data_IF_481649039303
#
_entry.id   IF_481649039303
#
_cell.length_a   1.000
_cell.length_b   1.000
_cell.length_c   1.000
_cell.angle_alpha   90.00
_cell.angle_beta   90.00
_cell.angle_gamma   90.00
#
_symmetry.space_group_name_H-M   'P 1'
#
loop_
_entity.id
_entity.type
_entity.pdbx_description
1 polymer ?
#
# COMPACT_ATOMS: atom_id res chain seq x y z
N UNK A 1 -16.87 28.30 24.84
CA UNK A 1 -16.37 27.54 23.63
C UNK A 1 -15.63 26.20 24.21
N UNK A 2 -16.44 25.07 24.25
CA UNK A 2 -16.36 23.95 24.17
C UNK A 2 -15.21 23.32 23.60
N UNK A 3 -14.02 23.26 24.10
CA UNK A 3 -12.83 22.29 23.35
C UNK A 3 -12.75 21.07 23.35
N UNK A 4 -12.89 21.27 22.10
CA UNK A 4 -13.33 19.81 20.81
C UNK A 4 -12.27 18.54 21.74
N UNK A 5 -13.31 17.59 22.17
CA UNK A 5 -12.49 16.12 23.01
C UNK A 5 -11.87 15.86 21.46
N UNK A 6 -10.76 15.99 21.21
CA UNK A 6 -10.12 15.09 20.47
C UNK A 6 -9.99 13.37 21.05
N UNK A 7 -9.91 12.52 20.42
CA UNK A 7 -9.88 11.21 20.20
C UNK A 7 -9.10 10.38 19.44
N UNK A 8 -8.05 9.90 19.94
CA UNK A 8 -7.03 8.84 19.23
C UNK A 8 -7.66 7.58 19.15
N UNK A 9 -7.34 6.97 17.95
CA UNK A 9 -8.06 5.45 17.88
C UNK A 9 -6.79 4.90 16.33
N UNK A 10 -6.45 3.19 16.96
CA UNK A 10 -5.65 2.54 16.53
C UNK A 10 -6.39 2.15 15.33
N UNK A 11 -6.15 1.87 13.66
CA UNK A 11 -6.95 1.24 13.00
C UNK A 11 -6.13 0.32 12.54
N UNK A 12 -6.34 -1.12 12.30
CA UNK A 12 -5.66 -2.25 11.71
C UNK A 12 -6.82 -2.96 10.56
N UNK A 13 -6.01 -2.44 9.38
CA UNK A 13 -6.48 -2.87 8.29
C UNK A 13 -5.82 -4.32 7.88
N UNK A 14 -6.37 -5.31 7.01
CA UNK A 14 -5.69 -6.48 6.24
C UNK A 14 -6.51 -5.96 4.73
N UNK A 15 -5.93 -6.17 3.80
CA UNK A 15 -6.41 -6.30 2.50
C UNK A 15 -5.84 -7.51 1.75
N UNK A 16 -6.47 -8.47 1.14
CA UNK A 16 -6.42 -9.17 -0.02
C UNK A 16 -6.72 -8.57 -1.24
N UNK A 17 -5.47 -8.57 -2.43
CA UNK A 17 -5.59 -8.28 -3.44
C UNK A 17 -5.33 -9.29 -4.33
N UNK A 18 -6.32 -9.48 -5.34
CA UNK A 18 -6.11 -10.33 -6.70
C UNK A 18 -5.64 -9.24 -7.62
N UNK A 19 -4.66 -9.53 -8.63
CA UNK A 19 -4.14 -9.20 -9.43
C UNK A 19 -4.39 -9.83 -10.84
N UNK A 20 -5.58 -9.46 -11.91
CA UNK A 20 -6.00 -10.59 -13.09
C UNK A 20 -5.22 -9.84 -14.26
N UNK A 21 -4.88 -8.90 -14.05
CA UNK A 21 -4.26 -8.21 -15.32
C UNK A 21 -2.70 -7.40 -14.89
N UNK A 22 -1.39 -8.34 -14.60
CA UNK A 22 0.07 -7.51 -14.05
C UNK A 22 0.43 -6.53 -15.47
N UNK A 23 -0.01 -6.17 -16.63
CA UNK A 23 0.47 -5.21 -16.99
C UNK A 23 -0.04 -4.25 -17.04
N UNK A 24 -1.38 -3.98 -16.43
CA UNK A 24 -2.13 -2.83 -16.54
C UNK A 24 -1.44 -2.48 -14.83
N UNK A 25 -1.37 -3.30 -13.88
CA UNK A 25 -0.30 -2.85 -12.24
C UNK A 25 1.06 -2.18 -12.92
N UNK A 26 1.93 -2.81 -13.41
CA UNK A 26 3.03 -2.41 -14.07
C UNK A 26 3.70 -0.89 -14.87
N UNK A 27 2.08 -0.78 -15.93
CA UNK A 27 1.65 0.64 -16.03
C UNK A 27 1.53 1.41 -15.17
N UNK A 28 1.05 0.87 -14.28
CA UNK A 28 0.49 1.76 -13.06
C UNK A 28 1.54 2.33 -12.42
N UNK A 29 2.37 1.34 -12.08
CA UNK A 29 3.45 1.45 -10.84
C UNK A 29 4.47 2.50 -11.88
N UNK A 30 4.63 1.52 -13.08
CA UNK A 30 5.84 3.14 -14.14
C UNK A 30 5.03 4.32 -14.11
N UNK A 31 4.06 4.58 -14.43
CA UNK A 31 3.50 6.20 -14.42
C UNK A 31 3.89 6.25 -12.74
N UNK A 32 3.01 5.99 -11.85
CA UNK A 32 3.44 6.62 -10.54
C UNK A 32 5.06 6.86 -10.21
N UNK A 33 6.17 6.24 -10.69
CA UNK A 33 7.53 6.30 -10.14
C UNK A 33 7.77 7.47 -11.52
N UNK A 34 7.01 7.22 -12.59
CA UNK A 34 7.71 8.66 -13.12
C UNK A 34 7.54 9.97 -13.03
N UNK A 35 6.54 9.91 -12.01
CA UNK A 35 5.66 11.13 -11.39
C UNK A 35 6.04 11.29 -10.02
N UNK A 36 6.65 10.51 -9.85
CA UNK A 36 7.44 10.90 -8.19
C UNK A 36 8.45 11.79 -8.28
N UNK A 37 8.59 12.88 -7.54
CA UNK A 37 9.87 13.57 -7.48
C UNK A 37 10.89 13.38 -6.62
N UNK A 38 11.06 12.36 -6.92
CA UNK A 38 12.46 11.83 -6.76
C UNK A 38 14.30 12.45 -7.63
N UNK A 39 15.25 12.76 -6.72
CA UNK A 39 16.62 13.01 -7.29
C UNK A 39 17.04 12.03 -8.16
N UNK A 40 16.66 11.54 -9.01
CA UNK A 40 17.57 10.53 -10.20
C UNK A 40 19.06 10.33 -10.16
N UNK A 41 19.63 12.27 -10.08
CA UNK A 41 21.05 11.68 -10.17
C UNK A 41 21.50 11.21 -8.92
N UNK A 42 21.07 11.24 -7.79
CA UNK A 42 21.59 11.36 -6.59
C UNK A 42 21.42 9.75 -6.25
N UNK A 43 20.48 9.06 -7.25
CA UNK A 43 20.13 7.51 -6.72
C UNK A 43 21.27 6.81 -6.67
N UNK A 44 21.25 5.41 -6.31
CA UNK A 44 21.68 4.69 -7.09
C UNK A 44 21.27 3.67 -7.97
N UNK A 45 20.08 3.32 -8.52
CA UNK A 45 20.12 3.15 -9.73
C UNK A 45 19.20 4.44 -10.50
N UNK A 46 19.16 4.26 -11.79
CA UNK A 46 18.92 4.85 -12.98
C UNK A 46 16.84 4.33 -12.59
N UNK A 47 16.45 5.92 -13.26
CA UNK A 47 14.76 5.12 -13.54
C UNK A 47 14.26 4.31 -14.35
N UNK A 48 15.64 3.81 -15.44
CA UNK A 48 14.73 2.86 -16.30
C UNK A 48 15.13 1.33 -15.98
N UNK A 49 16.44 1.67 -14.81
CA UNK A 49 16.58 -0.11 -13.98
C UNK A 49 15.98 0.10 -12.66
N UNK A 50 15.10 1.00 -12.26
CA UNK A 50 13.72 1.12 -11.14
C UNK A 50 12.95 -0.08 -12.09
N UNK A 51 12.46 0.71 -13.28
CA UNK A 51 11.59 0.56 -13.79
C UNK A 51 11.34 -0.59 -14.55
N UNK A 52 12.49 -1.30 -14.54
CA UNK A 52 12.47 -2.59 -15.12
C UNK A 52 12.86 -3.49 -13.95
N UNK A 53 13.10 -3.43 -12.82
CA UNK A 53 12.89 -3.85 -11.27
C UNK A 53 11.48 -4.59 -11.62
N UNK A 54 10.63 -3.14 -11.39
CA UNK A 54 9.08 -3.05 -11.20
C UNK A 54 8.48 -4.22 -12.32
N UNK A 55 9.01 -4.44 -13.75
CA UNK A 55 8.56 -5.49 -14.15
C UNK A 55 9.25 -6.68 -13.81
N UNK A 56 9.76 -6.51 -13.25
CA UNK A 56 10.62 -8.00 -12.94
C UNK A 56 9.76 -8.39 -11.84
N UNK A 57 9.00 -7.79 -10.46
CA UNK A 57 8.33 -8.50 -9.33
C UNK A 57 7.28 -7.76 -9.88
N UNK A 58 6.00 -8.47 -9.50
CA UNK A 58 5.00 -7.95 -9.82
C UNK A 58 4.44 -7.86 -8.10
N UNK A 59 4.61 -8.44 -7.23
CA UNK A 59 4.17 -8.29 -5.78
C UNK A 59 4.65 -6.63 -5.72
N UNK A 60 6.24 -6.63 -5.58
CA UNK A 60 6.75 -5.10 -5.53
C UNK A 60 6.17 -3.82 -6.33
N UNK A 61 5.53 -4.25 -7.72
CA UNK A 61 4.82 -3.09 -8.21
C UNK A 61 3.37 -3.16 -7.92
N UNK A 62 3.03 -4.13 -6.73
CA UNK A 62 1.56 -4.08 -6.07
C UNK A 62 1.69 -3.19 -5.21
N UNK A 63 2.92 -3.84 -4.28
CA UNK A 63 3.34 -3.09 -2.94
C UNK A 63 3.75 -1.17 -3.05
N UNK A 64 3.80 -1.27 -4.31
CA UNK A 64 4.88 0.56 -4.67
C UNK A 64 3.31 1.27 -5.09
N UNK A 65 2.06 1.00 -5.46
CA UNK A 65 1.07 1.59 -5.48
C UNK A 65 -0.21 1.06 -4.35
N UNK A 66 0.23 1.05 -3.35
CA UNK A 66 -0.81 1.18 -2.08
C UNK A 66 -0.29 2.78 -1.48
N UNK A 67 -1.29 3.28 -1.46
CA UNK A 67 -0.87 4.67 -0.79
C UNK A 67 -1.81 4.69 0.23
N UNK A 68 -1.35 4.91 1.43
CA UNK A 68 -2.20 4.64 2.75
C UNK A 68 -3.05 6.56 3.14
N UNK A 69 -2.62 7.59 2.81
CA UNK A 69 -3.05 8.61 3.13
C UNK A 69 -4.05 8.51 2.21
N UNK A 70 -4.21 7.99 0.88
CA UNK A 70 -5.45 7.56 0.31
C UNK A 70 -6.51 7.49 0.80
N UNK A 71 -6.28 6.75 1.57
CA UNK A 71 -6.91 5.48 2.61
C UNK A 71 -8.31 6.70 3.47
N UNK A 72 -8.23 7.62 3.71
CA UNK A 72 -8.66 8.15 4.68
C UNK A 72 -8.57 10.16 3.62
N UNK A 73 -8.15 10.14 2.93
CA UNK A 73 -8.35 11.37 2.07
C UNK A 73 -9.50 12.30 2.37
N UNK A 74 -10.57 11.50 1.81
CA UNK A 74 -12.00 12.50 1.70
C UNK A 74 -12.50 12.57 2.84
N UNK A 75 -12.05 12.06 4.36
CA UNK A 75 -12.82 12.27 5.43
C UNK A 75 -12.70 13.44 6.03
N UNK A 76 -12.98 14.25 6.58
CA UNK A 76 -13.06 16.03 6.85
C UNK A 76 -12.33 16.08 8.79
N UNK A 77 -11.50 16.73 8.64
CA UNK A 77 -11.31 16.69 10.11
C UNK A 77 -10.05 15.37 10.47
N UNK A 78 -10.19 14.52 9.67
CA UNK A 78 -8.90 13.34 9.79
C UNK A 78 -7.79 13.53 9.03
N UNK A 79 -6.24 13.23 10.26
CA UNK A 79 -5.36 13.24 9.47
C UNK A 79 -3.75 11.89 9.72
N UNK A 80 -3.63 11.58 9.12
CA UNK A 80 -3.01 10.59 9.32
C UNK A 80 -1.17 11.05 9.86
N UNK A 81 -1.15 10.35 10.93
CA UNK A 81 0.08 11.35 11.64
C UNK A 81 0.99 10.26 12.14
N UNK A 82 0.69 8.93 12.02
CA UNK A 82 1.55 7.92 11.90
C UNK A 82 1.01 6.49 11.38
N UNK A 83 2.07 5.76 10.91
CA UNK A 83 1.37 4.12 10.44
C UNK A 83 2.50 3.98 10.08
N UNK A 84 2.61 2.49 10.03
CA UNK A 84 3.47 1.12 9.70
C UNK A 84 2.74 0.25 8.70
N UNK A 85 2.87 0.30 7.39
CA UNK A 85 2.05 -0.38 6.40
C UNK A 85 3.44 -0.87 5.74
N UNK A 86 3.22 -2.62 4.98
CA UNK A 86 4.14 -2.85 4.43
C UNK A 86 3.26 -3.67 3.48
N UNK A 87 3.28 -4.43 2.67
CA UNK A 87 2.99 -5.15 1.76
C UNK A 87 3.65 -6.94 2.01
N UNK A 88 3.60 -8.03 2.22
CA UNK A 88 3.99 -9.33 2.15
C UNK A 88 3.76 -10.14 1.09
N UNK A 89 4.65 -11.06 0.82
CA UNK A 89 4.04 -12.00 -0.12
C UNK A 89 3.60 -13.55 0.82
N UNK A 90 2.59 -14.03 0.16
CA UNK A 90 2.06 -14.94 0.83
C UNK A 90 1.12 -14.88 1.97
N UNK A 91 0.90 -15.69 2.75
CA UNK A 91 -0.15 -15.48 3.70
C UNK A 91 -0.26 -14.81 4.89
N UNK A 92 -0.96 -14.44 5.66
CA UNK A 92 -1.13 -13.37 6.70
C UNK A 92 0.32 -13.61 7.80
N UNK A 93 0.65 -12.68 7.90
CA UNK A 93 1.69 -12.58 9.23
C UNK A 93 1.16 -13.35 10.51
N UNK A 94 1.40 -14.14 11.17
CA UNK A 94 0.48 -14.64 12.41
C UNK A 94 0.64 -13.75 13.75
N UNK A 95 1.60 -12.27 13.35
CA UNK A 95 1.70 -10.79 14.15
C UNK A 95 0.78 -10.13 14.32
N UNK A 96 0.26 -10.20 12.91
CA UNK A 96 -0.84 -9.64 12.44
C UNK A 96 -2.30 -10.30 12.31
N UNK A 97 -3.21 -10.88 12.85
CA UNK A 97 -4.08 -11.79 12.86
C UNK A 97 -5.40 -10.58 13.91
N UNK A 98 -6.31 -9.65 13.13
CA UNK A 98 -7.42 -8.80 13.36
C UNK A 98 -7.90 -10.34 12.18
N UNK A 99 -9.01 -10.80 12.60
CA UNK A 99 -9.96 -12.21 12.51
C UNK A 99 -10.35 -12.32 10.94
N UNK A 100 -9.83 -12.61 9.74
CA UNK A 100 -10.76 -13.78 8.76
C UNK A 100 -10.52 -14.71 9.47
N UNK A 101 -12.23 -15.64 9.47
CA UNK A 101 -12.30 -16.69 9.52
C UNK A 101 -13.00 -16.72 7.72
N UNK A 102 -11.90 -18.06 7.13
CA UNK A 102 -12.36 -18.55 5.93
C UNK A 102 -14.07 -18.42 6.26
N UNK A 103 -14.85 -18.46 4.95
CA UNK A 103 -16.24 -18.80 5.31
C UNK A 103 -16.02 -20.44 5.35
N UNK A 104 -16.77 -21.43 6.55
CA UNK A 104 -16.67 -22.35 6.80
C UNK A 104 -16.75 -23.02 5.42
N UNK A 105 -15.93 -24.11 5.09
CA UNK A 105 -16.36 -24.82 4.12
C UNK A 105 -17.11 -26.15 4.41
N UNK A 106 -17.89 -25.71 4.42
CA UNK A 106 -19.37 -27.09 5.08
C UNK A 106 -18.42 -28.64 4.29
N UNK A 107 -18.02 -29.09 4.95
CA UNK A 107 -18.15 -30.99 4.55
C UNK A 107 -17.65 -31.60 5.97
#
# INVERSE_FOLDING_TARGET
>A
MEEAKSIVVQLYCRFEITVDDSEAVFEAAERRLRSANIDWPSEQDTLEEAVAELRSDLEQSVASLVDPDRVLADVPGMEVRRGRWWAEIGGPSERFQPGFRPPDEET
#
